data_IF_162129781788
#
_entry.id   IF_162129781788
#
_cell.length_a   1.000
_cell.length_b   1.000
_cell.length_c   1.000
_cell.angle_alpha   90.00
_cell.angle_beta   90.00
_cell.angle_gamma   90.00
#
_symmetry.space_group_name_H-M   'P 1'
#
loop_
_entity.id
_entity.type
_entity.pdbx_description
1 polymer ?
#
# COMPACT_ATOMS: atom_id res chain seq x y z
N UNK A 1 -1.45 -5.33 10.21
CA UNK A 1 -2.27 -4.23 9.51
C UNK A 1 -3.22 -4.36 8.58
N UNK A 2 -3.75 -3.12 8.01
CA UNK A 2 -4.75 -4.01 6.86
C UNK A 2 -4.38 -2.84 5.80
N UNK A 3 -4.39 -3.48 4.59
CA UNK A 3 -4.29 -3.12 3.58
C UNK A 3 -5.11 -2.67 2.79
N UNK A 4 -5.38 -1.80 1.89
CA UNK A 4 -6.82 -1.85 1.20
C UNK A 4 -6.47 -1.30 -0.36
N UNK A 5 -6.43 -1.70 -1.46
CA UNK A 5 -6.48 -1.26 -2.85
C UNK A 5 -7.22 -0.86 -3.57
N UNK A 6 -6.94 -0.06 -4.24
CA UNK A 6 -8.09 0.43 -4.76
C UNK A 6 -8.15 0.45 -6.80
N UNK A 7 -8.53 0.73 -7.88
CA UNK A 7 -8.23 0.62 -9.02
C UNK A 7 -7.47 -0.05 -9.68
N UNK A 8 -6.52 0.44 -10.43
CA UNK A 8 -5.78 -0.38 -10.78
C UNK A 8 -4.99 -1.16 -9.87
N UNK A 9 -4.64 -0.93 -8.57
CA UNK A 9 -3.88 -1.47 -7.66
C UNK A 9 -4.66 -2.77 -7.61
N UNK A 10 -5.91 -2.61 -6.94
CA UNK A 10 -7.46 -4.18 -6.66
C UNK A 10 -6.80 -4.83 -7.89
N UNK A 11 -6.59 -4.29 -9.00
CA UNK A 11 -6.57 -5.03 -10.16
C UNK A 11 -5.60 -6.01 -10.63
N UNK A 12 -4.22 -5.45 -9.61
CA UNK A 12 -2.81 -5.97 -9.87
C UNK A 12 -2.50 -6.68 -8.92
N UNK A 13 -3.47 -6.55 -7.41
CA UNK A 13 -3.21 -7.43 -6.16
C UNK A 13 -4.39 -8.51 -6.16
N UNK A 14 -5.24 -8.47 -6.79
CA UNK A 14 -6.62 -9.31 -7.25
C UNK A 14 -7.43 -9.40 -5.83
N UNK A 15 -6.84 -8.49 -5.65
CA UNK A 15 -8.11 -8.37 -3.66
C UNK A 15 -8.48 -7.20 -3.28
N UNK A 16 -9.27 -6.76 -2.91
CA UNK A 16 -9.98 -5.63 -2.32
C UNK A 16 -9.27 -4.79 -1.11
N UNK A 17 -8.86 -6.17 -0.46
CA UNK A 17 -8.33 -5.91 0.83
C UNK A 17 -7.66 -6.85 1.65
N UNK A 18 -6.16 -6.84 2.00
CA UNK A 18 -5.81 -7.76 2.79
C UNK A 18 -5.21 -7.50 4.26
N UNK A 19 -5.16 -7.98 5.10
CA UNK A 19 -4.11 -8.16 6.23
C UNK A 19 -2.72 -8.58 5.88
N UNK A 20 -1.66 -7.59 6.18
CA UNK A 20 -0.03 -7.92 6.16
C UNK A 20 0.43 -7.71 7.42
N UNK A 21 1.04 -8.64 8.01
CA UNK A 21 1.67 -9.20 8.89
C UNK A 21 3.24 -8.44 9.03
N UNK A 22 3.59 -7.17 9.60
CA UNK A 22 5.17 -6.57 9.63
C UNK A 22 5.44 -6.72 10.68
N UNK A 23 6.76 -6.96 10.75
CA UNK A 23 7.70 -6.07 12.13
C UNK A 23 7.12 -5.20 12.75
N UNK A 24 7.37 -5.12 14.40
CA UNK A 24 7.29 -3.74 15.21
C UNK A 24 8.38 -2.41 14.18
N UNK A 25 7.04 -1.84 14.16
CA UNK A 25 8.03 -0.29 13.75
C UNK A 25 8.40 -0.63 12.65
N UNK A 26 7.38 -1.07 11.81
CA UNK A 26 8.02 -1.99 10.29
C UNK A 26 7.42 -0.19 9.15
N UNK A 27 7.82 -0.12 8.46
CA UNK A 27 7.42 1.84 8.01
C UNK A 27 6.26 1.61 6.84
N UNK A 28 5.88 2.17 5.97
CA UNK A 28 5.44 2.31 4.86
C UNK A 28 6.09 1.61 3.47
N UNK A 29 7.61 2.31 3.70
CA UNK A 29 8.66 1.67 2.50
C UNK A 29 8.40 0.27 3.48
N UNK A 30 8.41 -0.54 3.69
CA UNK A 30 9.08 -1.99 4.07
C UNK A 30 7.33 -2.57 4.16
N UNK A 31 5.73 -2.13 4.15
CA UNK A 31 4.99 -2.67 3.64
C UNK A 31 5.54 -2.55 1.99
N UNK A 32 5.50 -1.50 1.32
CA UNK A 32 5.24 -1.48 0.05
C UNK A 32 6.55 -2.32 -0.68
N UNK A 33 7.67 -2.58 -0.27
CA UNK A 33 8.83 -3.53 -0.26
C UNK A 33 8.50 -4.95 -0.26
N UNK A 34 7.38 -4.82 0.82
CA UNK A 34 7.34 -6.90 1.15
C UNK A 34 5.68 -6.94 -0.02
N UNK A 35 5.01 -5.74 -0.54
CA UNK A 35 3.91 -6.09 -1.64
C UNK A 35 4.55 -6.25 -2.90
N UNK A 36 5.87 -5.27 -3.40
CA UNK A 36 6.58 -5.31 -4.30
C UNK A 36 7.31 -7.00 -4.93
N UNK A 37 7.58 -7.35 -3.89
CA UNK A 37 7.98 -8.99 -3.97
C UNK A 37 7.54 -9.79 -4.32
N UNK A 38 6.04 -9.32 -4.09
CA UNK A 38 4.80 -10.49 -4.44
C UNK A 38 4.40 -10.94 -6.20
N UNK A 39 4.95 -9.61 -7.22
CA UNK A 39 4.55 -9.81 -8.22
C UNK A 39 4.94 -8.42 -9.33
N UNK A 40 5.91 -8.17 -10.31
CA UNK A 40 5.71 -7.46 -11.14
C UNK A 40 4.49 -6.56 -11.93
N UNK A 41 3.59 -6.95 -11.86
CA UNK A 41 3.02 -6.22 -12.50
C UNK A 41 1.79 -4.74 -10.96
N UNK A 42 1.81 -5.86 -9.81
CA UNK A 42 1.90 -5.24 -8.12
C UNK A 42 3.33 -4.08 -8.11
N UNK A 43 4.14 -4.43 -8.57
CA UNK A 43 5.35 -3.25 -8.09
C UNK A 43 5.36 -2.34 -9.30
N UNK A 44 5.29 -2.35 -10.49
CA UNK A 44 4.83 -1.53 -11.59
C UNK A 44 3.47 -0.08 -10.88
N UNK A 45 2.43 -0.96 -10.72
CA UNK A 45 1.52 0.00 -10.07
C UNK A 45 1.85 0.99 -9.05
N UNK A 46 2.66 -0.06 -7.30
CA UNK A 46 3.27 0.89 -6.45
C UNK A 46 4.18 2.04 -6.69
N UNK A 47 4.86 1.87 -7.70
CA UNK A 47 5.86 3.00 -8.19
C UNK A 47 5.20 4.29 -8.43
N UNK A 48 4.27 4.06 -8.61
CA UNK A 48 3.24 5.24 -8.77
C UNK A 48 2.12 5.60 -8.28
N UNK A 49 1.57 4.50 -7.09
CA UNK A 49 0.36 4.69 -5.72
C UNK A 49 0.82 6.33 -5.09
N UNK A 50 0.16 6.75 -4.50
CA UNK A 50 0.30 7.14 -3.42
C UNK A 50 -0.34 6.43 -1.75
N UNK A 51 0.10 6.58 -0.96
CA UNK A 51 -0.51 6.06 0.08
C UNK A 51 -1.05 7.02 1.61
N UNK A 52 -2.48 6.42 1.52
CA UNK A 52 -2.78 7.14 2.84
C UNK A 52 -3.06 6.12 4.14
N UNK A 53 -2.72 6.65 5.17
CA UNK A 53 -2.91 5.84 6.58
C UNK A 53 -3.84 6.27 7.38
N UNK A 54 -5.12 5.38 7.51
CA UNK A 54 -6.16 5.13 8.06
C UNK A 54 -6.65 6.96 7.39
N UNK A 55 -6.61 6.81 6.31
CA UNK A 55 -7.99 8.05 5.75
C UNK A 55 -6.86 9.58 5.34
N UNK A 56 -5.21 9.66 6.10
CA UNK A 56 -4.40 10.46 6.00
C UNK A 56 -3.41 10.24 4.73
N UNK A 57 -2.83 11.15 4.11
CA UNK A 57 -1.77 10.74 2.80
C UNK A 57 -0.60 11.08 3.55
N UNK A 58 0.11 10.16 3.10
CA UNK A 58 1.22 9.82 3.68
C UNK A 58 2.57 10.06 2.89
N UNK A 59 2.97 11.42 3.50
CA UNK A 59 4.23 12.00 3.12
C UNK A 59 5.34 11.67 3.42
N UNK A 60 5.72 11.17 4.07
CA UNK A 60 7.01 10.51 4.77
C UNK A 60 6.33 8.89 4.89
N UNK A 61 7.22 8.07 4.27
CA UNK A 61 7.13 6.52 4.31
C UNK A 61 7.81 6.43 5.13
N UNK A 62 9.13 6.82 5.60
CA UNK A 62 9.67 6.55 6.80
C UNK A 62 9.05 6.35 8.39
N UNK A 63 7.69 6.83 8.26
CA UNK A 63 7.04 6.89 9.42
C UNK A 63 6.68 5.48 9.55
N UNK A 64 6.71 4.84 11.06
CA UNK A 64 6.44 4.09 11.56
C UNK A 64 4.74 3.87 11.49
N UNK A 65 4.75 2.22 11.27
CA UNK A 65 2.97 1.97 10.94
C UNK A 65 2.84 1.34 12.54
N UNK A 66 1.82 1.72 13.47
CA UNK A 66 1.25 1.17 14.39
C UNK A 66 0.66 -0.19 14.04
N UNK A 67 0.20 -1.25 15.42
CA UNK A 67 -1.19 -1.91 15.28
C UNK A 67 -2.42 -1.72 14.75
N UNK A 68 -3.10 -2.44 14.13
CA UNK A 68 -4.23 -2.51 13.50
C UNK A 68 -4.69 -1.28 12.79
N UNK A 69 -3.29 -0.46 12.02
CA UNK A 69 -3.58 0.51 10.98
C UNK A 69 -4.46 0.19 9.96
N UNK A 70 -4.95 1.09 9.00
CA UNK A 70 -4.97 0.85 7.74
C UNK A 70 -4.14 1.41 6.71
N UNK A 71 -3.40 1.00 5.40
CA UNK A 71 -3.11 1.73 4.41
C UNK A 71 -3.91 1.43 2.92
N UNK A 72 -4.07 2.74 2.52
CA UNK A 72 -4.97 2.77 1.74
C UNK A 72 -3.38 3.10 -0.03
N UNK A 73 -4.41 2.01 -0.65
CA UNK A 73 -2.81 2.06 -1.98
C UNK A 73 -4.31 2.87 -3.30
N UNK A 74 -3.75 3.78 -3.31
CA UNK A 74 -4.21 4.47 -4.29
C UNK A 74 -3.39 5.04 -5.80
N UNK A 75 -3.52 4.28 -7.18
CA UNK A 75 -2.99 4.95 -8.41
C UNK A 75 -3.41 5.96 -8.35
N UNK A 76 -2.26 6.73 -9.34
CA UNK A 76 -2.87 7.91 -9.80
C UNK A 76 -3.82 7.77 -10.63
N UNK A 77 -4.94 8.64 -11.09
CA UNK A 77 -5.90 8.50 -11.06
C UNK A 77 -6.07 8.71 -12.77
N UNK A 78 -5.84 7.65 -13.30
CA UNK A 78 -6.49 7.95 -14.92
C UNK A 78 -7.49 8.28 -15.44
N UNK A 79 -7.48 9.34 -15.16
CA UNK A 79 -8.63 10.48 -15.44
C UNK A 79 -8.64 10.73 -16.89
N UNK A 80 -9.47 9.93 -17.86
CA UNK A 80 -9.35 10.42 -19.36
C UNK A 80 -10.39 10.75 -19.56
#
# INVERSE_FOLDING_TARGET
MTVRYFAAARAAAGVEHETVELHPGATVSDLVDTLRSRGSALSAVLARCSYLRDGVAVRDTRTPLGDGQTVDVLPPFAGG
#
